data_IF_454310720046
#
_entry.id   IF_454310720046
#
_cell.length_a   1.000
_cell.length_b   1.000
_cell.length_c   1.000
_cell.angle_alpha   90.00
_cell.angle_beta   90.00
_cell.angle_gamma   90.00
#
_symmetry.space_group_name_H-M   'P 1'
#
loop_
_entity.id
_entity.type
_entity.pdbx_description
1 polymer ?
#
# COMPACT_ATOMS: atom_id res chain seq x y z
N UNK A 1 0.61 5.83 -8.80
CA UNK A 1 -1.25 5.77 -8.18
C UNK A 1 -1.70 6.89 -7.39
N UNK A 2 -1.09 7.26 -6.27
CA UNK A 2 -1.71 8.50 -5.47
C UNK A 2 -2.21 10.04 -6.16
N UNK A 3 -1.51 10.31 -6.83
CA UNK A 3 -1.15 11.59 -7.61
C UNK A 3 -2.46 11.46 -8.55
N UNK A 4 -2.63 10.55 -9.20
CA UNK A 4 -3.59 10.05 -9.90
C UNK A 4 -4.92 9.78 -10.30
N UNK A 5 -5.05 9.08 -8.58
CA UNK A 5 -6.43 9.17 -7.67
C UNK A 5 -6.60 10.77 -7.34
N UNK A 6 -5.79 11.40 -6.40
CA UNK A 6 -6.06 12.93 -6.01
C UNK A 6 -6.70 13.87 -7.58
N UNK A 7 -5.86 13.70 -8.97
CA UNK A 7 -6.61 14.26 -10.37
C UNK A 7 -7.81 14.17 -10.74
N UNK A 8 -8.76 12.58 -10.48
CA UNK A 8 -9.28 12.19 -11.06
C UNK A 8 -8.90 11.14 -12.55
N UNK A 9 -8.14 10.80 -12.27
CA UNK A 9 -7.50 10.01 -13.20
C UNK A 9 -7.14 8.93 -13.13
N UNK A 10 -7.18 8.31 -12.35
CA UNK A 10 -7.13 6.66 -12.19
C UNK A 10 -8.06 6.45 -12.05
N UNK A 11 -7.89 4.78 -13.18
CA UNK A 11 -9.28 4.17 -13.26
C UNK A 11 -9.13 2.70 -12.73
N UNK A 12 -9.57 2.39 -11.90
CA UNK A 12 -9.94 1.20 -11.64
C UNK A 12 -10.84 -0.14 -12.26
N UNK A 13 -10.96 -1.05 -12.85
CA UNK A 13 -11.30 -1.83 -13.65
C UNK A 13 -12.04 -1.14 -14.52
N UNK A 14 -11.68 -0.29 -15.53
CA UNK A 14 -12.65 0.76 -16.60
C UNK A 14 -13.53 1.52 -15.90
N UNK A 15 -13.29 1.55 -14.40
CA UNK A 15 -14.01 2.88 -13.48
C UNK A 15 -13.63 4.10 -13.23
N UNK A 16 -13.42 4.82 -13.90
CA UNK A 16 -12.57 6.53 -13.68
C UNK A 16 -13.17 6.84 -11.90
N UNK A 17 -11.99 7.22 -11.37
CA UNK A 17 -12.12 7.88 -9.74
C UNK A 17 -12.32 9.03 -9.62
N UNK A 18 -13.01 9.59 -9.23
CA UNK A 18 -13.09 11.06 -8.70
C UNK A 18 -12.20 11.59 -7.60
N UNK A 19 -11.55 12.49 -8.10
CA UNK A 19 -10.53 13.30 -7.67
C UNK A 19 -10.40 12.98 -5.88
N UNK A 20 -9.70 13.37 -5.56
CA UNK A 20 -9.53 13.95 -3.94
C UNK A 20 -9.46 15.06 -3.49
N UNK A 21 -10.18 15.42 -2.03
CA UNK A 21 -9.99 16.75 -2.19
C UNK A 21 -8.69 16.94 -0.89
N UNK A 22 -8.21 15.98 -0.49
CA UNK A 22 -7.14 15.92 0.97
C UNK A 22 -6.08 14.85 1.09
N UNK A 23 -6.24 14.07 -0.63
CA UNK A 23 -4.85 12.90 -0.65
C UNK A 23 -3.37 13.31 -0.20
N UNK A 24 -2.89 13.05 0.82
CA UNK A 24 -1.69 12.72 1.40
C UNK A 24 -0.39 12.49 0.61
N UNK A 25 0.66 13.29 0.32
CA UNK A 25 1.42 12.76 0.11
C UNK A 25 2.52 11.81 0.88
N UNK A 26 2.97 10.64 0.92
CA UNK A 26 3.67 10.00 1.74
C UNK A 26 5.17 10.13 1.43
N UNK A 27 5.78 10.15 2.66
CA UNK A 27 6.97 10.20 2.72
C UNK A 27 8.26 8.66 3.06
N UNK A 28 9.05 8.65 3.13
CA UNK A 28 9.80 7.49 3.65
C UNK A 28 10.21 7.96 4.64
N UNK A 29 9.89 6.63 5.57
CA UNK A 29 10.19 6.70 7.24
C UNK A 29 11.71 5.94 7.54
N UNK A 30 12.53 5.82 7.92
CA UNK A 30 13.49 4.52 8.01
C UNK A 30 13.16 3.89 9.54
N UNK A 31 12.37 4.64 10.03
CA UNK A 31 11.65 3.66 11.45
C UNK A 31 10.33 2.64 11.24
N UNK A 32 9.76 3.56 10.22
CA UNK A 32 9.20 1.97 9.30
C UNK A 32 9.76 1.34 9.00
N UNK A 33 10.34 1.54 8.05
CA UNK A 33 11.41 0.71 7.38
C UNK A 33 12.25 -0.20 8.34
N UNK A 34 12.83 -0.11 9.28
CA UNK A 34 13.47 -0.49 10.25
C UNK A 34 11.91 -1.79 11.04
N UNK A 35 10.90 -1.52 11.47
CA UNK A 35 9.86 -1.83 11.75
C UNK A 35 9.34 -2.93 10.99
N UNK A 36 9.31 -2.56 9.70
CA UNK A 36 8.82 -3.92 8.55
C UNK A 36 10.02 -4.53 8.49
N UNK A 37 11.31 -4.27 8.14
CA UNK A 37 12.21 -5.02 7.98
C UNK A 37 12.68 -6.38 9.14
N UNK A 38 11.91 -5.91 10.50
CA UNK A 38 12.08 -7.22 11.76
C UNK A 38 10.65 -8.08 11.43
N UNK A 39 9.67 -7.61 10.84
CA UNK A 39 8.78 -8.37 10.47
C UNK A 39 9.46 -9.28 9.00
N UNK A 40 9.77 -8.62 7.84
CA UNK A 40 10.48 -9.39 6.55
C UNK A 40 11.64 -10.18 7.13
N UNK A 41 12.35 -10.39 8.19
CA UNK A 41 13.26 -10.83 8.43
C UNK A 41 12.82 -12.45 9.31
N UNK A 42 11.72 -12.51 9.90
CA UNK A 42 10.73 -13.40 10.58
C UNK A 42 10.64 -14.67 9.12
N UNK A 43 10.63 -14.78 8.09
CA UNK A 43 10.47 -15.16 6.74
C UNK A 43 9.04 -15.97 7.30
N UNK A 44 8.36 -15.36 7.49
CA UNK A 44 6.83 -15.79 7.64
C UNK A 44 5.89 -14.76 6.55
N UNK A 45 5.48 -15.57 5.69
CA UNK A 45 4.30 -14.28 4.82
C UNK A 45 2.84 -14.32 6.12
N UNK A 46 3.12 -13.75 6.72
CA UNK A 46 1.91 -13.85 7.62
C UNK A 46 1.71 -11.90 8.45
N UNK A 47 0.74 -11.92 8.79
CA UNK A 47 0.73 -10.22 9.21
C UNK A 47 1.51 -10.09 10.54
N UNK A 48 1.85 -9.10 11.34
CA UNK A 48 2.33 -8.88 12.52
C UNK A 48 1.39 -8.42 13.26
N UNK A 49 1.47 -8.62 14.19
CA UNK A 49 0.95 -8.12 15.39
C UNK A 49 0.71 -6.73 15.58
N UNK A 50 -0.28 -5.77 14.91
CA UNK A 50 -0.74 -4.63 14.61
C UNK A 50 -1.42 -3.88 16.12
N UNK A 51 -1.97 -4.78 16.48
CA UNK A 51 -2.96 -4.26 17.61
C UNK A 51 -2.58 -3.32 18.87
N UNK A 52 -3.32 -2.05 18.51
CA UNK A 52 -3.20 -1.01 19.43
C UNK A 52 -2.13 0.08 18.93
N UNK A 53 -1.94 0.31 17.47
CA UNK A 53 -0.25 0.54 16.59
C UNK A 53 -1.35 1.21 15.80
N UNK A 54 -1.44 2.41 15.08
CA UNK A 54 -1.46 3.56 14.21
C UNK A 54 -0.83 3.15 13.27
N UNK A 55 -0.75 1.34 12.56
CA UNK A 55 0.33 1.58 11.65
C UNK A 55 -0.37 0.19 10.71
N UNK A 56 -0.87 0.37 9.34
CA UNK A 56 -1.17 -0.29 7.84
C UNK A 56 -0.06 -1.37 7.87
N UNK A 57 -0.25 -2.10 7.46
CA UNK A 57 0.76 -3.35 6.65
C UNK A 57 0.61 -4.05 5.20
N UNK A 58 1.45 -4.14 4.29
CA UNK A 58 1.11 -4.82 3.35
C UNK A 58 2.06 -5.95 3.05
N UNK A 59 1.99 -7.02 2.83
CA UNK A 59 3.35 -8.02 2.39
C UNK A 59 2.99 -8.80 1.36
N UNK A 60 4.13 -8.84 0.03
CA UNK A 60 4.49 -9.40 -0.72
C UNK A 60 5.29 -10.57 -0.56
N UNK A 61 4.65 -11.81 -1.34
CA UNK A 61 5.73 -12.74 -1.41
C UNK A 61 6.13 -13.61 -2.84
N UNK A 62 6.99 -13.89 -3.21
CA UNK A 62 7.78 -14.46 -4.28
C UNK A 62 8.24 -15.74 -3.77
N UNK A 63 7.54 -16.73 -4.78
CA UNK A 63 8.69 -17.89 -4.66
C UNK A 63 8.56 -19.00 -5.40
N UNK A 64 9.84 -19.69 -5.46
CA UNK A 64 9.88 -20.42 -6.25
C UNK A 64 10.96 -22.17 -5.82
N UNK A 65 10.50 -22.66 -6.71
CA UNK A 65 11.18 -24.39 -6.24
C UNK A 65 12.68 -24.33 -6.38
N UNK A 66 13.10 -24.43 -5.22
CA UNK A 66 15.02 -24.80 -5.14
C UNK A 66 15.58 -25.39 -6.70
N UNK A 67 14.99 -26.28 -6.63
CA UNK A 67 15.51 -27.04 -8.16
C UNK A 67 15.45 -26.21 -9.36
N UNK A 68 14.46 -25.38 -9.31
CA UNK A 68 14.39 -23.74 -10.69
C UNK A 68 15.58 -22.99 -10.31
N UNK A 69 16.01 -23.12 -9.35
CA UNK A 69 16.41 -21.97 -8.62
C UNK A 69 17.77 -21.74 -9.03
N UNK A 70 18.40 -22.07 -9.89
CA UNK A 70 20.39 -22.13 -9.61
C UNK A 70 21.23 -20.93 -9.30
N UNK A 71 20.28 -19.88 -8.93
CA UNK A 71 21.13 -18.06 -8.08
C UNK A 71 20.09 -18.08 -6.98
N UNK A 72 20.58 -17.58 -6.20
CA UNK A 72 19.53 -16.66 -5.07
C UNK A 72 18.57 -15.39 -5.90
N UNK A 73 17.83 -15.98 -5.83
CA UNK A 73 16.13 -15.18 -6.10
C UNK A 73 16.95 -13.30 -5.72
N UNK A 74 16.28 -12.60 -6.72
CA UNK A 74 16.83 -11.12 -6.34
C UNK A 74 15.84 -10.29 -5.51
N UNK A 75 16.46 -8.91 -4.74
CA UNK A 75 15.61 -8.63 -4.05
C UNK A 75 15.95 -7.38 -4.59
N UNK A 76 16.04 -7.19 -5.34
CA UNK A 76 16.25 -5.95 -6.35
C UNK A 76 15.28 -5.78 -7.19
N UNK A 77 14.01 -4.77 -7.33
CA UNK A 77 12.86 -4.56 -8.03
C UNK A 77 11.98 -5.34 -6.87
N UNK A 78 12.06 -5.93 -6.32
CA UNK A 78 10.90 -6.94 -5.49
C UNK A 78 9.77 -5.55 -4.96
N UNK A 79 10.59 -4.39 -3.75
CA UNK A 79 10.06 -3.66 -3.59
C UNK A 79 8.77 -2.90 -4.79
N UNK A 80 9.40 -2.86 -6.17
CA UNK A 80 7.96 -2.25 -6.88
C UNK A 80 7.07 -3.65 -7.62
N UNK A 81 7.69 -4.71 -7.70
CA UNK A 81 6.70 -5.77 -7.84
C UNK A 81 5.22 -5.77 -6.84
N UNK A 82 5.64 -5.42 -5.99
CA UNK A 82 5.18 -5.58 -4.75
C UNK A 82 3.89 -4.66 -4.91
N UNK A 83 4.58 -3.25 -4.74
CA UNK A 83 3.53 -2.04 -5.28
C UNK A 83 2.80 -2.52 -6.29
N UNK A 84 3.14 -3.01 -7.74
CA UNK A 84 2.52 -3.56 -8.82
C UNK A 84 1.45 -4.64 -8.24
N UNK A 85 1.99 -5.47 -7.59
CA UNK A 85 0.98 -6.55 -7.19
C UNK A 85 -0.29 -5.98 -5.94
N UNK A 86 0.19 -5.50 -5.17
CA UNK A 86 -1.17 -4.57 -4.46
C UNK A 86 -1.75 -3.79 -5.10
N UNK A 87 -1.67 -2.46 -6.03
CA UNK A 87 -2.31 -1.82 -6.85
C UNK A 87 -2.92 -2.44 -8.31
N UNK A 88 -2.40 -4.15 -8.30
CA UNK A 88 -3.52 -4.68 -9.25
C UNK A 88 -4.87 -5.09 -8.90
N UNK A 89 -4.90 -4.92 -7.51
CA UNK A 89 -6.20 -5.31 -6.88
C UNK A 89 -7.39 -4.28 -7.42
N UNK A 90 -6.77 -3.43 -7.37
CA UNK A 90 -8.21 -2.31 -8.19
C UNK A 90 -8.61 -2.53 -9.79
N UNK A 91 -8.10 -3.79 -10.08
CA UNK A 91 -7.75 -3.92 -11.37
C UNK A 91 -8.69 -5.21 -11.81
N UNK A 92 -8.54 -6.14 -10.73
CA UNK A 92 -8.99 -7.04 -10.93
C UNK A 92 -10.28 -7.65 -10.23
N UNK A 93 -10.57 -7.34 -9.11
CA UNK A 93 -11.32 -7.11 -7.91
C UNK A 93 -12.48 -5.64 -8.76
N UNK A 94 -11.84 -4.61 -8.90
CA UNK A 94 -12.43 -3.27 -9.36
C UNK A 94 -12.96 -2.64 -7.65
N UNK A 95 -13.47 -1.52 -7.68
CA UNK A 95 -13.33 -0.70 -6.95
C UNK A 95 -14.50 1.04 -6.71
N UNK A 96 -15.73 -0.34 -6.52
CA UNK A 96 -17.42 -0.06 -6.65
C UNK A 96 -17.65 0.90 -5.78
N UNK A 97 -17.34 1.22 -4.44
CA UNK A 97 -18.04 2.18 -3.41
C UNK A 97 -16.29 2.77 -2.80
N UNK A 98 -16.54 4.44 -2.80
CA UNK A 98 -15.45 4.66 -2.16
C UNK A 98 -15.35 4.31 -0.52
N UNK A 99 -16.76 4.16 0.45
CA UNK A 99 -16.09 3.85 1.59
C UNK A 99 -16.03 2.06 1.80
N UNK A 100 -14.91 2.09 2.31
CA UNK A 100 -14.66 0.49 2.92
C UNK A 100 -15.84 -0.09 3.69
N UNK A 101 -16.00 -1.01 2.89
CA UNK A 101 -17.10 -2.24 3.58
C UNK A 101 -16.47 -2.92 4.32
N UNK A 102 -17.39 -3.96 5.20
CA UNK A 102 -16.39 -5.17 5.52
C UNK A 102 -16.41 -6.01 4.29
N UNK A 103 -17.52 -6.25 3.06
CA UNK A 103 -17.63 -7.25 2.46
C UNK A 103 -16.71 -6.42 1.09
N UNK A 104 -16.37 -5.21 1.08
CA UNK A 104 -15.25 -4.77 0.07
C UNK A 104 -13.70 -5.24 0.40
N UNK A 105 -13.55 -4.91 1.57
CA UNK A 105 -12.64 -5.73 2.67
C UNK A 105 -12.18 -6.85 2.45
N UNK A 106 -13.22 -7.98 2.36
CA UNK A 106 -13.29 -9.41 2.97
C UNK A 106 -13.14 -9.91 0.58
N UNK A 107 -13.01 -9.21 0.36
CA UNK A 107 -12.30 -9.28 -1.18
C UNK A 107 -10.83 -9.30 -1.75
N UNK A 108 -10.34 -9.03 -0.69
CA UNK A 108 -8.73 -9.17 -0.53
C UNK A 108 -8.13 -7.52 -0.95
N UNK A 109 -9.04 -6.51 -1.19
CA UNK A 109 -8.64 -5.20 -2.09
C UNK A 109 -7.72 -4.36 -0.88
N UNK A 110 -7.45 -5.11 0.22
CA UNK A 110 -7.14 -4.44 1.47
C UNK A 110 -5.43 -3.92 1.07
N UNK A 111 -5.18 -4.34 0.13
CA UNK A 111 -3.41 -3.64 0.12
C UNK A 111 -3.49 -2.58 -0.97
N UNK A 112 -4.49 -2.64 -2.21
CA UNK A 112 -4.93 -1.29 -2.62
C UNK A 112 -5.35 0.07 -2.06
N UNK A 113 -6.17 -0.42 -0.98
CA UNK A 113 -6.64 0.46 -0.02
C UNK A 113 -6.12 1.13 0.96
N UNK A 114 -5.26 0.45 1.32
CA UNK A 114 -3.99 1.26 2.25
C UNK A 114 -3.22 1.84 1.31
N UNK A 115 -2.58 1.44 -0.05
CA UNK A 115 -1.87 2.30 -0.59
C UNK A 115 -2.61 3.29 -0.61
N UNK A 116 -3.81 3.83 -1.00
CA UNK A 116 -4.49 5.01 -1.77
C UNK A 116 -5.60 5.56 -0.28
N UNK A 117 -4.73 5.27 1.09
CA UNK A 117 -5.80 5.53 1.94
C UNK A 117 -5.21 7.25 2.32
N UNK A 118 -6.28 8.05 2.17
CA UNK A 118 -5.91 9.71 2.27
C UNK A 118 -5.07 10.20 3.17
N UNK A 119 -5.55 9.36 4.17
CA UNK A 119 -4.61 9.99 5.72
C UNK A 119 -3.26 9.64 5.94
N UNK A 120 -3.16 8.32 5.28
CA UNK A 120 -1.46 7.80 5.31
C UNK A 120 -0.43 8.76 5.09
N UNK A 121 0.27 8.63 5.41
CA UNK A 121 1.86 10.10 5.43
C UNK A 121 2.91 9.24 5.56
N UNK A 122 3.28 8.43 6.26
CA UNK A 122 4.48 7.71 5.90
C UNK A 122 4.64 6.31 5.38
N UNK A 123 5.63 5.79 5.14
CA UNK A 123 5.86 4.48 4.24
C UNK A 123 7.40 4.21 4.71
N UNK A 124 7.86 2.79 5.15
CA UNK A 124 8.77 2.06 5.11
C UNK A 124 8.82 1.03 5.00
N UNK A 125 9.57 0.13 4.19
CA UNK A 125 9.45 -1.26 3.69
C UNK A 125 10.90 -1.74 3.71
N UNK A 126 10.36 -3.57 4.19
CA UNK A 126 11.50 -4.03 4.43
C UNK A 126 11.25 -5.40 3.25
N UNK A 127 12.64 -5.68 2.97
CA UNK A 127 12.74 -6.89 2.24
C UNK A 127 13.62 -7.96 2.35
N UNK A 128 13.41 -9.37 3.05
CA UNK A 128 13.92 -10.42 3.41
C UNK A 128 14.23 -11.39 2.02
N UNK A 129 15.21 -11.88 1.76
CA UNK A 129 15.12 -13.22 1.04
C UNK A 129 15.87 -14.67 2.12
N UNK A 130 14.69 -15.47 2.12
CA UNK A 130 14.09 -16.42 2.77
C UNK A 130 14.42 -18.03 2.05
N UNK A 131 14.92 -18.22 2.58
CA UNK A 131 15.18 -19.61 1.89
C UNK A 131 15.08 -20.85 3.08
N UNK A 132 14.65 -22.00 2.63
CA UNK A 132 14.29 -23.30 3.01
C UNK A 132 14.74 -24.33 1.71
N UNK A 133 14.74 -25.72 2.53
CA UNK A 133 15.12 -27.12 1.58
C UNK A 133 14.20 -26.95 0.56
N UNK A 134 13.37 -26.43 0.73
CA UNK A 134 12.25 -26.77 -0.97
C UNK A 134 12.26 -25.40 -2.05
N UNK A 135 12.13 -24.33 -1.19
CA UNK A 135 12.11 -23.09 -1.73
C UNK A 135 12.97 -21.85 -1.53
N UNK A 136 13.25 -21.22 -2.51
CA UNK A 136 13.92 -20.12 -2.37
C UNK A 136 12.49 -19.00 -2.39
N UNK A 137 12.65 -18.31 -1.64
CA UNK A 137 11.39 -17.19 -1.25
C UNK A 137 12.28 -15.62 -0.93
N UNK A 138 11.23 -14.88 -1.34
CA UNK A 138 11.19 -12.94 -1.06
C UNK A 138 10.31 -12.61 -0.51
N UNK A 139 10.67 -12.39 0.94
CA UNK A 139 9.01 -11.46 1.26
C UNK A 139 9.42 -9.94 1.35
N UNK A 140 8.68 -9.35 1.17
CA UNK A 140 8.50 -7.70 1.33
C UNK A 140 7.17 -7.63 2.41
N UNK A 141 7.54 -6.41 2.89
CA UNK A 141 6.88 -5.99 4.24
C UNK A 141 6.82 -4.28 3.64
N UNK A 142 5.52 -3.64 3.95
CA UNK A 142 5.65 -2.17 3.67
C UNK A 142 4.68 -2.18 5.43
N UNK A 143 5.19 -1.00 6.32
CA UNK A 143 4.03 -0.22 6.97
C UNK A 143 3.78 0.74 6.40
N UNK A 144 2.62 1.20 6.94
CA UNK A 144 2.14 2.42 6.56
C UNK A 144 1.67 2.91 7.67
N UNK A 145 2.07 4.66 8.19
CA UNK A 145 1.90 5.52 9.34
C UNK A 145 0.41 5.85 9.11
N UNK A 146 -0.28 6.18 9.87
CA UNK A 146 -1.88 6.65 9.96
C UNK A 146 -2.08 5.60 9.26
N UNK A 147 -2.57 4.39 9.96
CA UNK A 147 -3.65 3.19 9.29
C UNK A 147 -4.63 3.35 8.46
N UNK A 148 -4.60 3.14 7.66
CA UNK A 148 -5.81 2.69 6.66
C UNK A 148 -6.93 2.13 6.86
N UNK A 149 -7.55 1.20 5.96
CA UNK A 149 -8.60 0.08 6.37
C UNK A 149 -9.35 0.37 7.17
N UNK A 150 -9.70 1.76 7.74
CA UNK A 150 -10.91 1.44 8.82
C UNK A 150 -12.34 1.40 8.46
N UNK A 151 -13.25 0.42 8.30
CA UNK A 151 -14.44 0.10 7.94
C UNK A 151 -15.43 0.89 8.18
N UNK A 152 -15.96 0.93 7.34
CA UNK A 152 -17.03 2.64 7.41
C UNK A 152 -16.26 3.81 6.91
N UNK A 153 -15.00 3.96 6.84
CA UNK A 153 -14.75 5.14 6.45
C UNK A 153 -14.57 5.17 5.11
N UNK A 154 -14.21 6.11 4.22
CA UNK A 154 -14.00 6.48 3.40
C UNK A 154 -12.60 6.19 2.77
N UNK A 155 -11.87 5.61 1.66
CA UNK A 155 -10.66 5.65 0.97
C UNK A 155 -9.73 6.88 1.11
N UNK A 156 -10.95 7.82 0.83
CA UNK A 156 -9.95 9.33 0.47
C UNK A 156 -11.90 10.05 0.65
N UNK A 157 -11.59 11.43 0.33
CA UNK A 157 -12.75 12.29 0.98
C UNK A 157 -12.89 13.16 -1.67
N UNK A 158 -13.81 12.36 -1.86
CA UNK A 158 -14.54 12.95 -2.90
C UNK A 158 -14.54 13.83 -3.52
N UNK A 159 -13.91 15.25 -4.67
CA UNK A 159 -14.44 16.09 -4.61
C UNK A 159 -13.50 16.98 -5.44
N UNK A 160 -13.44 18.54 -5.58
CA UNK A 160 -12.05 19.02 -6.12
C UNK A 160 -11.04 18.90 -5.67
N UNK A 161 -9.94 18.57 -6.43
CA UNK A 161 -8.50 18.04 -6.16
C UNK A 161 -7.86 19.40 -4.89
N UNK A 162 -7.31 18.98 -4.04
CA UNK A 162 -6.72 19.44 -2.95
C UNK A 162 -8.17 20.77 -2.40
N UNK A 163 -8.91 20.64 -2.33
CA UNK A 163 -10.03 21.38 -2.02
C UNK A 163 -10.50 21.55 -0.33
N UNK A 164 -9.73 20.29 0.32
CA UNK A 164 -9.74 20.35 1.79
C UNK A 164 -8.30 19.59 1.80
N UNK A 165 -6.91 20.27 2.02
CA UNK A 165 -5.82 19.48 2.46
C UNK A 165 -6.25 19.71 4.09
N UNK A 166 -6.49 20.41 4.74
CA UNK A 166 -6.85 21.13 6.09
C UNK A 166 -5.27 21.75 6.79
N UNK A 167 -5.74 22.15 7.71
CA UNK A 167 -4.70 23.08 8.86
C UNK A 167 -3.42 22.06 8.40
N UNK A 168 -2.49 22.99 8.33
CA UNK A 168 -0.87 22.36 7.89
C UNK A 168 -0.29 22.14 6.84
N UNK A 169 -1.23 21.71 5.85
CA UNK A 169 -0.85 21.07 4.70
C UNK A 169 -1.27 22.56 3.30
N UNK A 170 -1.20 22.18 2.08
CA UNK A 170 -0.72 22.87 1.29
C UNK A 170 -0.82 21.70 0.03
N UNK A 171 -1.41 22.72 -1.25
CA UNK A 171 -1.78 21.36 -2.54
C UNK A 171 -0.41 21.60 -2.93
N UNK A 172 0.44 20.33 -3.38
CA UNK A 172 1.35 20.47 -4.70
C UNK A 172 0.05 20.41 -6.10
N UNK A 173 0.38 21.54 -6.69
CA UNK A 173 -0.46 21.42 -7.93
C UNK A 173 0.11 20.96 -8.66
N UNK A 174 1.42 20.09 -8.92
CA UNK A 174 1.91 19.32 -9.93
C UNK A 174 1.34 18.09 -10.10
N UNK A 175 1.27 17.90 -8.58
CA UNK A 175 0.81 16.59 -8.10
C UNK A 175 -0.57 16.37 -7.52
N UNK A 176 -1.49 17.41 -7.71
CA UNK A 176 -2.36 17.06 -6.64
C UNK A 176 -2.72 16.62 -5.19
N UNK A 177 -1.78 16.43 -4.75
CA UNK A 177 -1.04 15.70 -3.37
C UNK A 177 -1.09 17.40 -2.21
N UNK A 178 -1.68 16.53 -0.68
CA UNK A 178 -1.40 17.39 0.02
C UNK A 178 -0.13 17.29 0.86
N UNK A 179 1.09 18.89 0.95
CA UNK A 179 1.95 18.02 1.47
C UNK A 179 2.25 19.20 2.61
N UNK A 180 3.19 18.99 3.43
CA UNK A 180 3.47 19.82 4.28
C UNK A 180 4.33 20.73 3.85
#
# INVERSE_FOLDING_TARGET
MRSSIARGRYVAKGSTKQPAVNMRKMYYSCDMERSAQQVANRCLFQHSDRSGKNTGENLYQYMMQRQWATKPLSTNGTGYDACKAWESEFQTIGWPSNTLTSSSFGTGIGHATQMAWWQTTLVGCGVAQCSDNTYQKVLVVCHYQDAGNWIGENIYDAGPTCSKCGTGYRCDSSTGLCIV
#
